data_IF_557176708443
#
_entry.id   IF_557176708443
#
_cell.length_a   1.000
_cell.length_b   1.000
_cell.length_c   1.000
_cell.angle_alpha   90.00
_cell.angle_beta   90.00
_cell.angle_gamma   90.00
#
_symmetry.space_group_name_H-M   'P 1'
#
loop_
_entity.id
_entity.type
_entity.pdbx_description
1 polymer ?
#
# COMPACT_ATOMS: atom_id res chain seq x y z
N UNK A 1 -15.34 43.87 8.28
CA UNK A 1 -14.66 42.68 8.86
C UNK A 1 -14.14 43.16 10.15
N UNK A 2 -14.30 43.09 11.59
CA UNK A 2 -13.47 43.36 12.63
C UNK A 2 -12.16 43.54 12.37
N UNK A 3 -10.97 43.78 12.85
CA UNK A 3 -9.31 43.39 12.60
C UNK A 3 -9.40 42.60 13.86
N UNK A 4 -9.94 42.09 14.81
CA UNK A 4 -10.50 40.68 15.65
C UNK A 4 -10.25 39.70 15.12
N UNK A 5 -11.41 39.34 14.10
CA UNK A 5 -11.81 38.60 13.50
C UNK A 5 -10.90 38.13 12.09
N UNK A 6 -10.05 39.22 11.44
CA UNK A 6 -8.68 39.00 10.94
C UNK A 6 -7.78 38.37 11.86
N UNK A 7 -7.31 38.53 12.23
CA UNK A 7 -6.14 38.23 13.65
C UNK A 7 -6.62 37.19 13.97
N UNK A 8 -8.08 36.64 14.37
CA UNK A 8 -8.15 35.36 14.77
C UNK A 8 -8.22 34.11 13.36
N UNK A 9 -8.55 34.46 12.42
CA UNK A 9 -8.50 33.78 11.07
C UNK A 9 -6.96 33.41 10.87
N UNK A 10 -5.99 34.39 11.05
CA UNK A 10 -4.74 34.25 10.46
C UNK A 10 -4.32 33.09 11.72
N UNK A 11 -4.64 33.54 13.01
CA UNK A 11 -4.39 32.45 13.71
C UNK A 11 -4.31 31.07 13.54
N UNK A 12 -5.78 31.11 13.24
CA UNK A 12 -6.06 29.80 12.96
C UNK A 12 -5.69 29.30 11.70
N UNK A 13 -5.42 29.99 10.92
CA UNK A 13 -4.88 29.17 9.37
C UNK A 13 -3.45 29.24 9.70
N UNK A 14 -2.53 29.68 10.58
CA UNK A 14 -0.92 29.32 10.64
C UNK A 14 -1.30 28.23 11.42
N UNK A 15 -2.33 27.94 12.36
CA UNK A 15 -2.09 26.58 13.43
C UNK A 15 -2.31 25.70 12.11
N UNK A 16 -3.71 25.42 11.48
CA UNK A 16 -3.50 24.80 10.66
C UNK A 16 -2.65 24.07 9.67
N UNK A 17 -1.66 25.30 9.71
CA UNK A 17 -0.39 25.38 8.06
C UNK A 17 0.93 24.54 9.15
N UNK A 18 1.16 24.75 10.43
CA UNK A 18 1.87 24.20 11.23
C UNK A 18 1.66 22.54 11.12
N UNK A 19 0.14 22.45 11.77
CA UNK A 19 -0.03 21.36 11.39
C UNK A 19 0.15 20.15 11.03
N UNK A 20 -0.43 20.73 9.33
CA UNK A 20 -0.13 20.06 8.52
C UNK A 20 1.32 19.94 7.89
N UNK A 21 2.00 20.36 8.04
CA UNK A 21 3.53 20.53 8.24
C UNK A 21 4.08 19.82 8.99
N UNK A 22 3.61 19.69 10.08
CA UNK A 22 3.53 18.70 11.10
C UNK A 22 3.95 17.03 10.92
N UNK A 23 2.40 16.98 10.23
CA UNK A 23 1.80 15.24 9.74
C UNK A 23 2.77 14.85 8.68
N UNK A 24 3.19 15.93 7.83
CA UNK A 24 3.88 15.73 6.42
C UNK A 24 5.31 15.19 6.86
N UNK A 25 6.09 15.98 7.89
CA UNK A 25 7.00 15.67 8.68
C UNK A 25 6.56 14.44 9.31
N UNK A 26 6.47 14.07 10.18
CA UNK A 26 5.74 12.67 10.64
C UNK A 26 5.66 11.29 9.68
N UNK A 27 4.92 11.91 8.51
CA UNK A 27 4.91 10.83 7.22
C UNK A 27 5.60 10.68 6.67
N UNK A 28 6.60 11.64 6.53
CA UNK A 28 7.85 11.13 5.32
C UNK A 28 8.86 10.59 6.39
N UNK A 29 9.25 10.77 7.92
CA UNK A 29 10.30 10.48 8.40
C UNK A 29 9.51 8.92 8.87
N UNK A 30 8.34 8.29 9.04
CA UNK A 30 7.36 6.97 8.94
C UNK A 30 8.10 6.08 7.56
N UNK A 31 7.88 6.43 6.52
CA UNK A 31 7.98 6.19 5.09
C UNK A 31 9.68 5.65 4.90
N UNK A 32 10.63 6.94 5.28
CA UNK A 32 11.97 6.71 5.24
C UNK A 32 12.63 5.35 6.12
N UNK A 33 11.94 5.30 7.58
CA UNK A 33 12.15 4.01 8.63
C UNK A 33 12.12 3.04 7.92
N UNK A 34 10.85 3.25 7.62
CA UNK A 34 10.39 1.39 7.08
C UNK A 34 11.36 1.34 5.76
N UNK A 35 11.77 2.23 4.79
CA UNK A 35 12.50 1.79 3.57
C UNK A 35 13.69 1.31 4.02
N UNK A 36 14.25 2.05 5.35
CA UNK A 36 15.64 1.74 6.08
C UNK A 36 15.28 0.26 6.54
N UNK A 37 14.36 -0.14 7.14
CA UNK A 37 14.03 -1.64 7.74
C UNK A 37 13.87 -2.81 6.53
N UNK A 38 13.73 -2.00 5.27
CA UNK A 38 12.84 -3.53 4.48
C UNK A 38 13.74 -3.77 3.00
N UNK A 39 14.69 -2.00 2.88
CA UNK A 39 15.69 -2.29 1.78
C UNK A 39 14.43 -1.65 0.61
N UNK A 40 14.81 -2.19 -0.75
CA UNK A 40 13.76 -2.13 -2.14
C UNK A 40 12.97 -3.17 -2.21
N UNK A 41 11.75 -3.47 -2.98
CA UNK A 41 11.22 -3.88 -3.23
C UNK A 41 11.66 -5.36 -4.00
N UNK A 42 11.80 -6.33 -4.24
CA UNK A 42 12.42 -7.21 -5.37
C UNK A 42 11.52 -6.41 -6.72
N UNK A 43 12.55 -6.75 -7.47
CA UNK A 43 12.40 -5.78 -8.93
C UNK A 43 11.48 -6.73 -9.49
N UNK A 44 10.75 -6.18 -10.56
CA UNK A 44 9.77 -7.51 -11.25
C UNK A 44 10.58 -7.93 -12.46
N UNK A 45 11.22 -9.27 -12.29
CA UNK A 45 11.82 -9.72 -13.20
C UNK A 45 11.32 -9.71 -14.56
N UNK A 46 12.08 -9.85 -15.63
CA UNK A 46 11.80 -10.26 -17.05
C UNK A 46 11.24 -11.42 -17.35
N UNK A 47 9.83 -11.46 -18.01
CA UNK A 47 8.71 -12.06 -18.65
C UNK A 47 9.14 -13.67 -18.28
N UNK A 48 10.38 -13.58 -19.27
CA UNK A 48 11.22 -15.24 -19.72
C UNK A 48 11.81 -16.02 -18.14
N UNK A 49 11.71 -15.08 -16.94
CA UNK A 49 11.86 -15.49 -15.85
C UNK A 49 11.01 -15.44 -14.66
N UNK A 50 10.07 -15.30 -15.22
CA UNK A 50 9.13 -15.61 -14.22
C UNK A 50 8.23 -17.11 -14.01
N UNK A 51 8.77 -18.11 -15.45
CA UNK A 51 8.19 -19.02 -15.62
C UNK A 51 6.81 -18.91 -16.05
N UNK A 52 5.84 -20.35 -15.94
CA UNK A 52 4.72 -20.36 -16.58
C UNK A 52 3.81 -19.69 -15.61
N UNK A 53 2.25 -19.45 -16.12
CA UNK A 53 1.15 -18.75 -15.48
C UNK A 53 0.44 -19.76 -15.54
N UNK A 54 0.58 -19.81 -13.84
CA UNK A 54 -0.50 -20.70 -13.32
C UNK A 54 -2.11 -20.49 -13.02
N UNK A 55 -1.83 -19.27 -12.69
CA UNK A 55 -2.98 -18.75 -12.47
C UNK A 55 -3.51 -17.25 -12.43
N UNK A 56 -4.44 -16.93 -13.10
CA UNK A 56 -5.05 -15.27 -13.63
C UNK A 56 -4.61 -14.99 -15.27
N UNK A 57 -4.49 -13.40 -15.33
CA UNK A 57 -4.93 -12.76 -14.72
C UNK A 57 -6.31 -12.78 -13.96
N UNK A 58 -6.25 -12.02 -12.21
CA UNK A 58 -7.24 -12.29 -11.69
C UNK A 58 -7.63 -10.87 -11.04
N UNK A 59 -8.33 -10.16 -11.53
CA UNK A 59 -9.17 -8.89 -11.21
C UNK A 59 -9.41 -8.98 -9.36
N UNK A 60 -9.07 -7.83 -9.14
CA UNK A 60 -9.73 -7.56 -7.27
C UNK A 60 -9.04 -6.12 -7.02
N UNK A 61 -9.13 -6.02 -5.54
CA UNK A 61 -8.95 -4.95 -4.93
C UNK A 61 -8.00 -5.35 -3.74
N UNK A 62 -6.61 -4.59 -3.85
CA UNK A 62 -5.67 -4.50 -3.09
C UNK A 62 -5.93 -3.76 -1.88
N UNK A 63 -5.69 -4.29 -1.06
CA UNK A 63 -6.33 -3.48 0.54
C UNK A 63 -5.15 -2.82 1.25
N UNK A 64 -3.97 -3.09 0.75
CA UNK A 64 -2.89 -2.47 1.47
C UNK A 64 -2.03 -3.43 2.41
N UNK A 65 -0.52 -3.46 2.58
CA UNK A 65 -0.11 -4.15 3.00
C UNK A 65 0.42 -3.89 4.54
N UNK A 66 0.63 -4.71 5.62
CA UNK A 66 1.09 -4.48 6.97
C UNK A 66 2.33 -4.88 7.39
N UNK A 67 2.88 -4.68 8.51
CA UNK A 67 4.07 -5.39 8.85
C UNK A 67 3.16 -6.70 9.87
N UNK A 68 4.05 -7.71 9.15
CA UNK A 68 3.84 -8.91 10.51
C UNK A 68 4.60 -8.63 11.58
N UNK A 69 4.38 -8.94 13.38
CA UNK A 69 3.01 -9.82 13.50
C UNK A 69 2.21 -8.21 13.75
N UNK A 70 2.42 -7.44 13.64
CA UNK A 70 1.87 -5.96 14.35
C UNK A 70 0.92 -5.51 12.86
N UNK A 71 -0.39 -6.23 12.62
CA UNK A 71 -1.36 -6.00 11.52
C UNK A 71 -1.75 -4.74 11.68
N UNK A 72 -1.99 -3.61 12.81
CA UNK A 72 -2.07 -2.01 12.52
C UNK A 72 -0.74 -1.47 11.91
N UNK A 73 0.80 -1.91 11.95
CA UNK A 73 1.83 -1.49 11.17
C UNK A 73 1.79 -1.42 9.52
N UNK A 74 0.55 -0.19 9.13
CA UNK A 74 0.86 -0.30 7.52
C UNK A 74 1.95 0.27 7.11
N UNK A 75 2.25 -0.54 5.74
CA UNK A 75 3.51 0.21 4.81
C UNK A 75 2.85 0.87 4.64
N UNK A 76 4.15 2.00 4.24
CA UNK A 76 3.98 3.68 4.14
C UNK A 76 4.41 3.99 2.55
N UNK A 77 5.48 3.17 2.43
CA UNK A 77 5.96 3.55 1.24
C UNK A 77 5.58 2.82 0.27
N UNK A 78 5.93 3.30 -1.54
CA UNK A 78 6.04 2.32 -2.69
C UNK A 78 4.57 2.16 -2.89
N UNK A 79 3.20 3.12 -2.13
CA UNK A 79 1.86 3.44 -2.68
C UNK A 79 1.51 1.86 -1.91
N UNK A 80 2.04 1.37 -1.20
CA UNK A 80 1.30 -0.44 -0.36
C UNK A 80 0.62 -0.35 0.49
N UNK A 81 0.50 1.15 0.81
CA UNK A 81 -0.53 1.38 2.13
C UNK A 81 -1.80 1.50 1.40
N UNK A 82 -2.09 2.42 0.20
CA UNK A 82 -3.02 2.52 -0.56
C UNK A 82 -3.47 1.31 -0.67
N UNK A 83 -5.21 1.74 -0.95
CA UNK A 83 -6.44 0.81 -1.48
C UNK A 83 -6.45 1.41 -2.97
N UNK A 84 -6.35 0.14 -3.90
CA UNK A 84 -6.02 -0.01 -5.29
C UNK A 84 -6.66 -1.00 -6.27
N UNK A 85 -7.05 -0.61 -7.29
CA UNK A 85 -7.49 -1.55 -7.99
C UNK A 85 -6.26 -2.60 -8.51
N UNK A 86 -6.37 -3.82 -8.19
CA UNK A 86 -5.17 -4.92 -8.37
C UNK A 86 -5.35 -5.97 -9.34
N UNK A 87 -4.57 -6.51 -10.33
CA UNK A 87 -4.86 -7.57 -10.97
C UNK A 87 -3.55 -8.49 -10.52
N UNK A 88 -4.27 -9.69 -9.87
CA UNK A 88 -3.14 -10.45 -9.58
C UNK A 88 -2.68 -11.90 -10.68
N UNK A 89 -1.46 -11.94 -11.09
CA UNK A 89 -1.17 -13.16 -11.70
C UNK A 89 0.18 -14.24 -10.85
N UNK A 90 -0.07 -15.85 -10.85
CA UNK A 90 0.22 -16.50 -9.99
C UNK A 90 1.01 -17.04 -11.21
N UNK A 91 2.41 -16.84 -11.03
CA UNK A 91 3.58 -18.01 -12.36
C UNK A 91 4.47 -18.48 -10.95
N UNK A 92 5.14 -19.85 -11.92
CA UNK A 92 5.78 -21.15 -11.13
C UNK A 92 7.01 -20.07 -10.20
N UNK A 93 7.56 -19.24 -10.61
CA UNK A 93 8.06 -18.10 -10.14
C UNK A 93 8.36 -17.54 -8.54
N UNK A 94 6.63 -16.97 -9.12
CA UNK A 94 5.96 -16.27 -7.53
C UNK A 94 4.67 -15.68 -8.20
N UNK A 95 4.36 -14.62 -7.21
CA UNK A 95 3.49 -13.91 -7.52
C UNK A 95 3.66 -12.59 -8.22
N UNK A 96 2.71 -11.96 -9.09
CA UNK A 96 2.94 -10.44 -9.43
C UNK A 96 1.54 -9.78 -9.66
N UNK A 97 1.35 -8.58 -8.69
CA UNK A 97 0.27 -8.03 -8.38
C UNK A 97 0.51 -6.50 -9.40
N UNK A 98 0.09 -6.37 -10.36
CA UNK A 98 -0.03 -5.17 -10.85
C UNK A 98 -1.12 -4.14 -9.85
N UNK A 99 -0.57 -3.17 -9.34
CA UNK A 99 -0.99 -2.29 -8.35
C UNK A 99 -1.26 -1.25 -9.29
N UNK A 100 -2.68 -0.57 -9.35
CA UNK A 100 -2.86 0.66 -9.64
C UNK A 100 -2.69 1.57 -8.51
N UNK A 101 -1.27 2.40 -8.39
CA UNK A 101 -1.34 3.08 -7.46
C UNK A 101 0.06 4.03 -7.99
N UNK A 102 0.22 5.29 -7.44
CA UNK A 102 0.95 6.17 -7.98
C UNK A 102 2.60 5.65 -7.23
N UNK A 103 2.84 5.00 -6.15
CA UNK A 103 3.89 4.15 -5.76
C UNK A 103 4.44 2.99 -6.13
N UNK A 104 3.88 2.69 -7.33
CA UNK A 104 4.04 1.00 -7.67
C UNK A 104 3.78 0.85 -9.23
N UNK A 105 4.55 1.48 -10.11
CA UNK A 105 3.68 1.39 -11.39
C UNK A 105 4.34 -0.21 -11.98
N UNK A 106 5.45 -0.64 -11.62
CA UNK A 106 5.91 -1.55 -12.63
C UNK A 106 5.04 -3.26 -12.23
N UNK A 107 4.22 -2.84 -10.67
CA UNK A 107 3.51 -3.93 -9.86
C UNK A 107 4.45 -4.40 -8.62
N UNK A 108 4.36 -5.45 -8.09
CA UNK A 108 4.79 -5.82 -7.48
C UNK A 108 4.93 -7.59 -7.06
N UNK A 109 6.43 -7.67 -7.56
CA UNK A 109 6.90 -8.93 -7.80
C UNK A 109 7.12 -9.44 -6.27
N UNK A 110 6.54 -11.02 -5.90
CA UNK A 110 6.53 -11.23 -4.84
C UNK A 110 7.34 -12.72 -5.39
N UNK A 111 8.45 -13.05 -4.77
CA UNK A 111 9.23 -14.66 -5.39
C UNK A 111 8.58 -15.49 -4.60
N UNK A 112 7.98 -16.93 -5.30
CA UNK A 112 7.69 -17.92 -4.40
C UNK A 112 8.79 -18.46 -3.01
N UNK A 113 10.01 -18.57 -3.19
CA UNK A 113 10.46 -18.38 -1.63
C UNK A 113 10.42 -17.25 -0.95
N UNK A 114 9.95 -16.04 -1.49
CA UNK A 114 9.75 -15.18 0.07
C UNK A 114 8.23 -15.69 0.71
N UNK A 115 7.44 -16.39 -0.18
CA UNK A 115 6.23 -16.61 0.44
C UNK A 115 5.92 -17.59 1.66
N UNK A 116 5.91 -17.53 2.90
CA UNK A 116 5.88 -18.01 3.92
C UNK A 116 4.08 -18.77 4.37
N UNK A 117 3.25 -18.26 3.75
CA UNK A 117 1.55 -18.38 3.64
C UNK A 117 0.96 -17.88 2.80
N UNK A 118 0.16 -18.35 2.53
CA UNK A 118 -1.21 -17.75 1.11
C UNK A 118 -3.03 -18.28 2.25
N UNK A 119 -3.70 -17.43 2.45
CA UNK A 119 -4.85 -18.19 3.04
C UNK A 119 -5.73 -16.93 2.51
N UNK A 120 -7.23 -17.69 2.38
CA UNK A 120 -8.63 -17.09 2.51
C UNK A 120 -8.99 -16.39 3.91
N UNK A 121 -9.08 -15.31 3.80
CA UNK A 121 -10.17 -15.07 5.11
C UNK A 121 -11.07 -13.81 4.67
N UNK A 122 -12.27 -13.77 5.57
CA UNK A 122 -13.33 -13.35 5.46
C UNK A 122 -12.94 -11.73 6.13
N UNK A 123 -11.65 -11.50 6.03
CA UNK A 123 -11.58 -9.93 6.33
C UNK A 123 -9.76 -9.97 6.74
N UNK A 124 -9.82 -8.82 5.97
CA UNK A 124 -8.10 -8.90 6.46
C UNK A 124 -7.26 -7.29 7.35
N UNK A 125 -7.28 -7.49 7.88
CA UNK A 125 -6.64 -6.45 8.90
C UNK A 125 -7.84 -5.00 9.10
N UNK A 126 -8.62 -5.79 9.62
CA UNK A 126 -10.20 -5.06 9.76
C UNK A 126 -11.01 -4.46 8.73
N UNK A 127 -10.44 -4.89 7.53
CA UNK A 127 -11.47 -4.73 6.13
C UNK A 127 -12.10 -6.11 5.48
N UNK A 128 -13.48 -5.97 6.01
CA UNK A 128 -14.45 -6.91 4.88
C UNK A 128 -14.12 -6.40 3.41
N UNK A 129 -13.84 -7.67 2.74
CA UNK A 129 -14.51 -7.68 1.25
C UNK A 129 -15.95 -7.12 0.71
N UNK A 130 -16.35 -6.39 0.25
CA UNK A 130 -17.66 -5.99 -0.63
C UNK A 130 -18.18 -7.88 -0.57
N UNK A 131 -19.44 -8.04 0.19
CA UNK A 131 -20.18 -9.30 -0.33
C UNK A 131 -19.85 -9.56 -1.54
N UNK A 132 -19.66 -10.38 -2.45
CA UNK A 132 -19.42 -11.29 -3.94
C UNK A 132 -21.10 -10.87 -3.94
N UNK A 133 -22.10 -10.45 -4.67
CA UNK A 133 -23.03 -10.67 -5.30
C UNK A 133 -23.22 -12.23 -6.06
N UNK A 134 -23.88 -13.28 -5.48
CA UNK A 134 -24.32 -14.38 -6.22
C UNK A 134 -24.90 -14.04 -7.31
N UNK A 135 -24.51 -14.45 -8.88
CA UNK A 135 -24.72 -14.35 -9.77
C UNK A 135 -25.44 -15.85 -10.07
#
# INVERSE_FOLDING_TARGET
MDVSYLVQTLVLLLLLVVAALAMRRGWTRRQRAQRVRFGNLHPTPPADKRGEVLLGPVSGIYIGSSFAPNWQERVAWAGLGLRSRTTLTSQTGGFLLDIDSPGQPDGLWIPAAAVVAVRSERAAAGRWPARARSA
#
